data_IF_831166713362
#
_entry.id   IF_831166713362
#
_cell.length_a   1.000
_cell.length_b   1.000
_cell.length_c   1.000
_cell.angle_alpha   90.00
_cell.angle_beta   90.00
_cell.angle_gamma   90.00
#
_symmetry.space_group_name_H-M   'P 1'
#
loop_
_entity.id
_entity.type
_entity.pdbx_description
1 polymer ?
#
# COMPACT_ATOMS: atom_id res chain seq x y z
N UNK A 1 -23.67 21.96 43.19
CA UNK A 1 -23.00 22.20 42.00
C UNK A 1 -22.30 21.33 41.33
N UNK A 2 -22.55 20.71 40.18
CA UNK A 2 -21.14 19.86 39.83
C UNK A 2 -20.18 21.02 39.15
N UNK A 3 -18.97 20.74 40.04
CA UNK A 3 -17.66 21.27 39.43
C UNK A 3 -16.98 21.16 38.33
N UNK A 4 -17.71 21.07 37.19
CA UNK A 4 -16.95 20.54 35.81
C UNK A 4 -17.19 19.16 35.82
N UNK A 5 -17.22 18.77 34.70
CA UNK A 5 -17.30 17.64 34.01
C UNK A 5 -17.96 17.24 32.47
N UNK A 6 -17.20 16.03 31.69
CA UNK A 6 -17.89 15.82 29.96
C UNK A 6 -16.83 15.99 29.21
N UNK A 7 -16.80 15.15 28.42
CA UNK A 7 -16.40 15.45 27.17
C UNK A 7 -16.93 16.39 26.26
N UNK A 8 -15.64 17.10 25.71
CA UNK A 8 -15.60 18.40 24.53
C UNK A 8 -14.37 18.00 23.45
N UNK A 9 -14.73 18.40 22.02
CA UNK A 9 -14.42 17.93 20.89
C UNK A 9 -13.83 19.25 20.63
N UNK A 10 -14.69 20.82 20.73
CA UNK A 10 -14.30 21.58 20.53
C UNK A 10 -13.93 22.91 21.98
N UNK A 11 -13.41 24.16 22.02
CA UNK A 11 -13.99 24.91 22.93
C UNK A 11 -15.14 25.85 22.97
N UNK A 12 -16.13 25.76 23.11
CA UNK A 12 -17.72 26.04 22.40
C UNK A 12 -18.56 25.40 23.63
N UNK A 13 -18.03 25.74 25.49
CA UNK A 13 -18.48 25.94 26.95
C UNK A 13 -19.18 27.35 26.79
N UNK A 14 -19.73 26.97 27.60
CA UNK A 14 -20.14 28.97 27.47
C UNK A 14 -19.89 29.45 29.00
N UNK A 15 -20.60 28.17 30.00
CA UNK A 15 -20.34 28.22 31.30
C UNK A 15 -18.99 28.28 31.99
N UNK A 16 -18.45 29.24 32.81
CA UNK A 16 -17.31 29.12 33.70
C UNK A 16 -17.40 27.81 34.05
N UNK A 17 -16.08 27.11 34.18
CA UNK A 17 -15.70 25.71 34.54
C UNK A 17 -14.67 25.50 34.31
N UNK A 18 -14.49 24.01 35.28
CA UNK A 18 -13.06 22.90 34.23
C UNK A 18 -13.28 22.02 33.44
N UNK A 19 -13.43 22.44 32.23
CA UNK A 19 -13.56 20.93 31.68
C UNK A 19 -12.30 20.19 31.22
N UNK A 20 -12.65 18.84 31.75
CA UNK A 20 -11.01 18.08 31.25
C UNK A 20 -11.81 16.89 30.39
N UNK A 21 -10.57 16.47 29.64
CA UNK A 21 -10.77 15.63 28.97
C UNK A 21 -9.71 14.56 29.02
N UNK A 22 -10.40 13.28 29.85
CA UNK A 22 -9.12 12.31 29.90
C UNK A 22 -8.86 11.46 28.21
N UNK A 23 -8.27 12.04 27.56
CA UNK A 23 -7.86 11.24 26.89
C UNK A 23 -6.57 9.65 26.89
N UNK A 24 -6.43 9.12 26.49
CA UNK A 24 -5.76 8.21 26.50
C UNK A 24 -4.31 8.94 25.75
N UNK A 25 -3.53 9.07 25.92
CA UNK A 25 -2.54 9.60 25.38
C UNK A 25 -1.75 8.19 24.87
N UNK A 26 -2.31 8.22 23.13
CA UNK A 26 -1.56 7.22 22.87
C UNK A 26 -0.13 6.92 22.96
N UNK A 27 -0.06 6.07 24.19
CA UNK A 27 1.62 5.85 24.96
C UNK A 27 2.08 5.13 23.48
N UNK A 28 3.04 5.62 22.86
CA UNK A 28 3.89 4.89 21.98
C UNK A 28 4.86 3.83 22.36
N UNK A 29 3.95 2.63 22.76
CA UNK A 29 3.95 1.54 23.63
C UNK A 29 5.16 1.05 22.61
N UNK A 30 6.36 0.57 23.26
CA UNK A 30 7.28 -0.78 22.46
C UNK A 30 6.60 -1.71 21.90
N UNK A 31 5.97 -1.74 20.95
CA UNK A 31 4.88 -3.02 20.33
C UNK A 31 5.21 -3.07 18.58
N UNK A 32 5.31 -4.03 18.39
CA UNK A 32 5.11 -4.34 16.86
C UNK A 32 4.37 -3.69 15.91
N UNK A 33 4.30 -2.96 14.74
CA UNK A 33 3.36 -2.63 14.02
C UNK A 33 2.71 -2.80 13.24
N UNK A 34 1.61 -3.04 12.86
CA UNK A 34 0.78 -3.61 12.07
C UNK A 34 1.39 -3.94 10.43
N UNK A 35 1.12 -4.97 9.97
CA UNK A 35 2.17 -5.22 8.28
C UNK A 35 0.58 -5.27 7.34
N UNK A 36 0.36 -4.98 6.27
CA UNK A 36 -0.69 -5.30 5.56
C UNK A 36 -0.51 -3.87 4.17
N UNK A 37 -0.20 -2.83 4.80
CA UNK A 37 0.37 -1.59 4.23
C UNK A 37 1.00 -1.29 2.73
N UNK A 38 0.66 -1.39 1.56
CA UNK A 38 1.10 -1.15 0.52
C UNK A 38 1.09 0.18 -0.23
N UNK A 39 2.00 0.43 -1.25
CA UNK A 39 1.76 1.36 -2.17
C UNK A 39 2.11 1.35 -3.45
N UNK A 40 1.48 1.82 -4.50
CA UNK A 40 1.34 1.78 -5.88
C UNK A 40 0.95 3.02 -6.63
N UNK A 41 1.78 3.39 -7.60
CA UNK A 41 1.33 4.13 -8.91
C UNK A 41 0.83 3.24 -9.79
N UNK A 42 -0.74 3.61 -10.34
CA UNK A 42 -1.82 3.23 -10.79
C UNK A 42 -2.04 4.10 -12.56
N UNK A 43 -2.17 3.92 -13.36
CA UNK A 43 -3.00 4.00 -14.32
C UNK A 43 -4.23 4.40 -14.45
N UNK A 44 -5.12 4.93 -14.15
CA UNK A 44 -6.92 5.14 -13.75
C UNK A 44 -7.62 5.67 -14.88
N UNK A 45 -8.78 5.14 -14.78
CA UNK A 45 -9.39 6.02 -16.50
C UNK A 45 -10.42 6.42 -15.43
N UNK A 46 -10.42 6.60 -14.56
CA UNK A 46 -10.74 7.78 -13.20
C UNK A 46 -10.24 7.73 -11.99
N UNK A 47 -11.09 9.15 -10.82
CA UNK A 47 -10.76 9.07 -9.86
C UNK A 47 -9.68 10.44 -9.11
N UNK A 48 -9.30 9.95 -8.13
CA UNK A 48 -8.64 11.14 -7.53
C UNK A 48 -6.89 11.68 -7.99
N UNK A 49 -6.63 13.02 -8.59
CA UNK A 49 -5.25 13.02 -9.47
C UNK A 49 -4.42 13.86 -8.51
N UNK A 50 -3.08 14.22 -8.62
CA UNK A 50 -2.33 15.07 -8.22
C UNK A 50 -2.48 14.49 -6.67
N UNK A 51 -2.64 13.62 -6.14
CA UNK A 51 -2.70 13.53 -4.80
C UNK A 51 -2.37 11.59 -4.17
N UNK A 52 -1.70 11.54 -2.86
CA UNK A 52 -2.08 10.00 -2.59
C UNK A 52 -3.51 10.12 -1.55
N UNK A 53 -3.97 8.92 -1.93
CA UNK A 53 -5.54 8.23 -1.23
C UNK A 53 -5.17 7.54 -1.19
N UNK A 54 -5.72 6.95 0.43
CA UNK A 54 -5.78 5.86 0.83
C UNK A 54 -6.89 5.24 0.68
N UNK A 55 -6.78 3.65 0.26
CA UNK A 55 -7.96 2.84 -0.11
C UNK A 55 -7.74 1.79 1.00
N UNK A 56 -8.77 1.29 1.68
CA UNK A 56 -8.60 0.08 2.58
C UNK A 56 -9.56 -1.12 1.76
N UNK A 57 -9.27 -2.39 2.12
CA UNK A 57 -9.89 -3.38 1.22
C UNK A 57 -11.60 -3.54 1.40
N UNK A 58 -11.90 -2.87 2.93
CA UNK A 58 -13.35 -2.29 2.78
C UNK A 58 -13.73 -1.40 1.57
N UNK A 59 -12.98 -0.34 1.53
CA UNK A 59 -13.23 0.82 0.22
C UNK A 59 -13.34 0.31 -0.60
N UNK A 60 -12.70 -0.63 -1.43
CA UNK A 60 -12.07 -1.12 -2.28
C UNK A 60 -13.46 -2.06 -2.72
N UNK A 61 -14.00 -2.78 -1.85
CA UNK A 61 -15.51 -4.00 -1.91
C UNK A 61 -16.71 -2.96 -2.09
N UNK A 62 -16.54 -1.65 -1.46
CA UNK A 62 -18.38 -1.26 -1.15
C UNK A 62 -17.94 -0.39 -2.43
N UNK A 63 -16.69 0.64 -2.44
CA UNK A 63 -16.99 1.95 -3.04
C UNK A 63 -15.89 2.15 -4.37
N UNK A 64 -15.67 0.78 -4.94
CA UNK A 64 -14.74 0.89 -6.37
C UNK A 64 -15.15 1.57 -7.00
N UNK A 65 -16.37 1.53 -7.88
CA UNK A 65 -17.33 2.63 -8.72
C UNK A 65 -17.17 3.99 -7.94
N UNK A 66 -17.02 4.68 -7.03
CA UNK A 66 -16.98 5.84 -6.82
C UNK A 66 -15.10 6.13 -6.70
N UNK A 67 -14.19 5.23 -6.43
CA UNK A 67 -12.74 5.75 -6.49
C UNK A 67 -12.07 5.32 -7.72
N UNK A 68 -12.41 4.11 -8.42
CA UNK A 68 -11.56 3.70 -9.86
C UNK A 68 -12.45 3.97 -10.67
N UNK A 69 -14.28 4.06 -10.80
CA UNK A 69 -14.82 4.57 -12.19
C UNK A 69 -15.77 2.90 -12.55
N UNK A 70 -14.71 1.51 -12.00
CA UNK A 70 -15.58 0.40 -12.22
C UNK A 70 -15.88 -0.11 -10.80
N UNK A 71 -17.01 -0.87 -10.67
CA UNK A 71 -17.26 -2.29 -9.64
C UNK A 71 -16.10 -3.06 -9.42
N UNK A 72 -15.93 -3.65 -8.18
CA UNK A 72 -15.17 -4.04 -7.55
C UNK A 72 -14.66 -5.48 -8.34
N UNK A 73 -15.70 -6.22 -8.70
CA UNK A 73 -15.81 -7.42 -9.49
C UNK A 73 -15.23 -7.09 -11.74
N UNK A 74 -15.53 -6.07 -11.83
CA UNK A 74 -14.83 -5.77 -12.94
C UNK A 74 -13.30 -6.20 -13.62
N UNK A 75 -13.45 -6.73 -14.37
CA UNK A 75 -12.67 -7.29 -15.10
C UNK A 75 -11.07 -6.28 -14.98
N UNK A 76 -11.64 -4.97 -15.00
CA UNK A 76 -10.46 -4.03 -15.05
C UNK A 76 -9.72 -4.03 -13.87
N UNK A 77 -10.58 -4.16 -12.48
CA UNK A 77 -10.07 -4.30 -10.95
C UNK A 77 -9.12 -5.69 -10.83
N UNK A 78 -8.75 -6.68 -11.59
CA UNK A 78 -8.05 -8.00 -11.30
C UNK A 78 -6.98 -7.58 -10.44
N UNK A 79 -6.48 -6.35 -11.02
CA UNK A 79 -4.95 -6.11 -10.61
C UNK A 79 -5.25 -5.63 -8.88
N UNK A 80 -6.29 -5.18 -8.74
CA UNK A 80 -5.98 -4.35 -7.43
C UNK A 80 -6.72 -5.54 -6.74
N UNK A 81 -7.95 -6.40 -7.17
CA UNK A 81 -8.15 -7.87 -6.32
C UNK A 81 -7.32 -8.42 -5.94
N UNK A 82 -6.23 -8.34 -6.71
CA UNK A 82 -4.89 -9.75 -6.50
C UNK A 82 -4.46 -8.99 -5.67
N UNK A 83 -3.86 -7.41 -5.43
CA UNK A 83 -3.20 -7.35 -4.73
C UNK A 83 -4.07 -6.95 -3.09
N UNK A 84 -4.99 -6.70 -2.88
CA UNK A 84 -6.13 -6.60 -2.17
C UNK A 84 -6.52 -8.16 -1.50
N UNK A 85 -5.76 -9.39 -1.71
CA UNK A 85 -6.07 -10.52 -1.18
C UNK A 85 -4.78 -10.57 -0.23
N UNK A 86 -3.76 -9.68 -0.53
CA UNK A 86 -3.27 -9.91 1.04
C UNK A 86 -2.91 -8.53 2.06
N UNK A 87 -2.82 -7.27 0.94
CA UNK A 87 -2.99 -6.17 1.63
C UNK A 87 -4.26 -5.81 2.17
N UNK A 88 -4.05 -4.82 3.38
CA UNK A 88 -5.07 -4.13 4.37
C UNK A 88 -5.61 -2.84 3.56
N UNK A 89 -4.16 -2.10 3.28
CA UNK A 89 -4.41 -0.79 2.48
C UNK A 89 -3.97 -0.64 1.36
N UNK A 90 -4.06 0.12 0.72
CA UNK A 90 -3.29 0.40 -0.11
C UNK A 90 -3.17 2.14 -0.62
N UNK A 91 -1.97 2.94 -0.27
CA UNK A 91 -1.23 4.18 -0.77
C UNK A 91 -1.88 4.12 -1.77
N UNK A 92 -2.86 4.58 -3.28
CA UNK A 92 -2.96 4.86 -4.75
C UNK A 92 -2.49 6.04 -4.85
N UNK A 93 -1.78 6.15 -6.21
CA UNK A 93 -1.55 7.40 -6.63
C UNK A 93 -1.57 7.44 -8.45
N UNK A 94 -2.47 8.36 -8.62
CA UNK A 94 -2.96 7.85 -10.37
C UNK A 94 -1.96 8.73 -10.92
N UNK A 95 -1.25 8.28 -11.85
CA UNK A 95 -0.11 8.49 -12.80
C UNK A 95 -0.65 9.30 -14.22
N UNK A 96 -1.43 9.03 -14.39
CA UNK A 96 -2.48 9.78 -15.70
C UNK A 96 -3.44 10.52 -15.69
N UNK A 97 -3.21 11.39 -14.09
CA UNK A 97 -3.71 12.48 -14.07
C UNK A 97 -3.97 13.66 -14.92
N UNK A 98 -4.77 14.80 -14.99
CA UNK A 98 -4.35 15.84 -15.55
C UNK A 98 -4.67 15.63 -17.05
N UNK A 99 -5.81 14.94 -17.53
CA UNK A 99 -6.69 14.74 -18.65
C UNK A 99 -7.55 16.22 -18.49
N UNK A 100 -8.85 15.85 -19.48
CA UNK A 100 -10.11 16.37 -19.35
C UNK A 100 -11.06 15.84 -19.02
N UNK A 101 -11.59 16.64 -18.20
CA UNK A 101 -13.12 16.02 -17.45
C UNK A 101 -14.37 16.42 -18.46
N UNK A 102 -15.13 14.90 -18.61
CA UNK A 102 -16.09 15.43 -19.47
C UNK A 102 -16.83 15.92 -18.56
N UNK A 103 -17.78 16.22 -19.76
CA UNK A 103 -19.03 17.53 -19.53
C UNK A 103 -20.46 17.39 -20.30
N UNK A 104 -21.33 17.84 -20.02
CA UNK A 104 -22.41 18.23 -20.96
C UNK A 104 -22.88 19.77 -20.42
N UNK A 105 -24.36 19.96 -20.90
CA UNK A 105 -24.91 21.10 -20.45
C UNK A 105 -25.25 21.29 -19.40
N UNK A 106 -25.91 20.05 -18.62
CA UNK A 106 -26.24 20.23 -17.38
C UNK A 106 -24.85 20.11 -15.47
N UNK A 107 -23.91 19.37 -16.32
CA UNK A 107 -22.80 18.68 -15.32
C UNK A 107 -20.98 18.46 -16.18
N UNK A 108 -20.20 18.87 -15.30
CA UNK A 108 -19.44 18.37 -15.43
C UNK A 108 -18.33 17.13 -14.44
N UNK A 109 -17.81 16.38 -15.29
CA UNK A 109 -17.42 14.98 -14.33
C UNK A 109 -16.17 15.65 -13.22
N UNK A 110 -16.64 14.98 -11.60
CA UNK A 110 -15.48 15.50 -10.70
C UNK A 110 -13.90 15.10 -11.44
N UNK A 111 -13.77 14.39 -11.63
CA UNK A 111 -12.31 14.00 -11.99
C UNK A 111 -12.52 14.21 -13.57
N UNK A 112 -11.02 14.15 -13.95
CA UNK A 112 -10.68 13.69 -15.25
C UNK A 112 -10.62 12.56 -15.55
N UNK A 113 -10.70 11.73 -17.00
CA UNK A 113 -10.84 10.55 -17.52
C UNK A 113 -11.93 9.85 -18.54
N UNK A 114 -11.25 8.95 -19.11
CA UNK A 114 -12.48 8.48 -20.38
C UNK A 114 -13.64 7.92 -19.78
N UNK A 115 -13.61 7.27 -18.14
CA UNK A 115 -14.63 6.67 -17.68
C UNK A 115 -15.66 7.90 -17.56
N UNK A 116 -15.22 9.40 -17.14
CA UNK A 116 -16.43 10.50 -17.19
C UNK A 116 -17.33 10.45 -18.36
N UNK A 117 -17.08 9.81 -19.80
CA UNK A 117 -18.11 9.58 -20.91
C UNK A 117 -19.30 9.20 -20.42
N UNK A 118 -19.14 7.78 -19.45
CA UNK A 118 -19.74 6.93 -19.47
C UNK A 118 -20.85 8.09 -18.51
N UNK A 119 -21.07 8.74 -17.59
CA UNK A 119 -21.42 9.73 -17.17
C UNK A 119 -22.67 10.25 -17.71
N UNK A 120 -24.06 10.17 -17.53
CA UNK A 120 -25.12 11.03 -18.24
C UNK A 120 -26.42 11.20 -17.50
N UNK A 121 -26.84 12.37 -17.37
CA UNK A 121 -27.85 13.51 -16.85
C UNK A 121 -29.00 13.29 -17.49
N UNK A 122 -30.08 12.17 -16.04
CA UNK A 122 -31.73 12.37 -16.45
C UNK A 122 -32.32 12.98 -15.91
N UNK A 123 -33.01 13.83 -16.86
CA UNK A 123 -34.05 15.09 -16.10
C UNK A 123 -35.83 14.52 -16.38
N UNK A 124 -36.35 14.68 -15.62
CA UNK A 124 -37.61 14.44 -15.52
C UNK A 124 -38.18 15.19 -14.25
N UNK A 125 -40.05 15.12 -14.84
CA UNK A 125 -40.68 15.73 -13.75
C UNK A 125 -41.04 14.87 -12.62
N UNK A 126 -41.06 15.77 -11.73
CA UNK A 126 -41.70 15.41 -10.41
C UNK A 126 -42.82 14.47 -10.39
N UNK A 127 -42.97 13.31 -10.26
CA UNK A 127 -44.28 12.84 -9.77
C UNK A 127 -45.49 13.33 -8.99
N UNK A 128 -44.84 13.90 -7.41
CA UNK A 128 -45.80 14.12 -6.64
C UNK A 128 -45.82 15.68 -6.91
N UNK A 129 -45.33 16.55 -7.51
CA UNK A 129 -45.07 18.01 -7.55
C UNK A 129 -44.35 18.17 -9.21
N UNK A 130 -45.00 18.45 -9.89
CA UNK A 130 -44.80 18.91 -11.32
C UNK A 130 -43.98 20.22 -11.76
N UNK A 131 -44.01 20.70 -10.33
CA UNK A 131 -42.71 22.33 -10.46
C UNK A 131 -41.90 21.84 -9.93
N UNK A 132 -41.35 20.41 -9.98
CA UNK A 132 -39.92 20.31 -9.26
C UNK A 132 -39.51 19.49 -10.54
N UNK A 133 -38.15 18.89 -10.43
CA UNK A 133 -37.55 18.07 -11.33
C UNK A 133 -36.63 16.58 -10.78
N UNK A 134 -36.93 15.54 -10.72
CA UNK A 134 -35.94 14.67 -10.75
C UNK A 134 -35.12 14.28 -11.19
N UNK A 135 -33.79 15.03 -10.94
CA UNK A 135 -32.28 15.36 -11.36
C UNK A 135 -31.62 13.87 -11.16
N UNK A 136 -31.07 12.97 -11.77
CA UNK A 136 -31.22 11.30 -11.80
C UNK A 136 -29.56 11.51 -12.51
N UNK A 137 -28.46 11.10 -11.39
CA UNK A 137 -26.92 10.62 -12.20
C UNK A 137 -26.70 9.34 -12.46
N UNK A 138 -26.48 9.16 -13.43
CA UNK A 138 -26.03 7.72 -13.86
C UNK A 138 -24.47 7.23 -14.31
N UNK A 139 -23.81 6.49 -13.60
CA UNK A 139 -22.57 5.98 -14.42
C UNK A 139 -22.67 4.68 -14.85
N UNK A 140 -22.16 4.79 -16.40
CA UNK A 140 -23.10 3.54 -17.05
C UNK A 140 -24.56 3.14 -17.06
N UNK A 141 -24.95 2.08 -16.34
CA UNK A 141 -26.20 1.99 -15.98
C UNK A 141 -26.75 2.20 -14.88
N UNK A 142 -25.79 1.93 -13.99
CA UNK A 142 -25.57 2.30 -12.26
C UNK A 142 -25.95 3.85 -11.86
N UNK A 143 -27.52 3.81 -11.19
CA UNK A 143 -28.08 4.99 -10.85
C UNK A 143 -27.20 5.06 -9.24
N UNK A 144 -26.41 6.67 -9.95
CA UNK A 144 -25.40 6.60 -8.24
C UNK A 144 -25.92 7.95 -7.84
N UNK A 145 -26.95 9.07 -8.07
CA UNK A 145 -27.42 10.25 -7.12
C UNK A 145 -28.94 9.56 -8.24
N UNK A 146 -29.94 10.58 -7.08
CA UNK A 146 -30.78 11.44 -7.91
C UNK A 146 -31.09 12.68 -6.54
N UNK A 147 -31.76 13.84 -6.76
CA UNK A 147 -32.36 14.77 -6.44
C UNK A 147 -33.10 15.06 -7.08
N UNK A 148 -34.28 15.93 -5.98
CA UNK A 148 -35.35 16.69 -6.43
C UNK A 148 -35.43 18.08 -6.06
N UNK A 149 -35.80 18.87 -7.29
CA UNK A 149 -35.16 20.27 -7.21
C UNK A 149 -36.24 21.23 -8.08
N UNK A 150 -36.55 22.26 -7.68
CA UNK A 150 -37.33 23.41 -8.48
C UNK A 150 -35.74 23.70 -9.47
N UNK A 151 -35.04 24.07 -9.31
CA UNK A 151 -34.04 25.08 -10.21
C UNK A 151 -32.82 24.20 -10.30
N UNK A 152 -31.92 24.65 -10.89
CA UNK A 152 -30.42 23.91 -11.39
C UNK A 152 -29.78 24.32 -10.16
N UNK A 153 -30.00 25.85 -9.33
CA UNK A 153 -28.95 26.63 -8.62
C UNK A 153 -29.09 25.51 -7.40
N UNK A 154 -30.51 24.73 -6.82
CA UNK A 154 -30.84 24.00 -6.08
C UNK A 154 -29.72 22.59 -5.94
N UNK A 155 -29.33 22.11 -6.71
CA UNK A 155 -28.61 20.78 -7.16
C UNK A 155 -27.33 20.74 -6.55
N UNK A 156 -26.96 20.29 -5.29
CA UNK A 156 -25.32 19.98 -4.94
C UNK A 156 -24.78 18.70 -5.48
N UNK A 157 -23.39 19.26 -5.88
CA UNK A 157 -22.48 18.37 -6.45
C UNK A 157 -22.69 17.16 -5.66
N UNK A 158 -22.35 16.14 -6.01
CA UNK A 158 -22.48 14.51 -5.78
C UNK A 158 -20.40 13.84 -6.05
N UNK A 159 -20.65 12.77 -5.37
CA UNK A 159 -19.17 11.85 -5.59
C UNK A 159 -19.01 12.18 -7.09
N UNK A 160 -19.52 12.00 -8.20
CA UNK A 160 -19.30 11.54 -9.85
C UNK A 160 -19.68 13.00 -10.53
N UNK A 161 -20.19 14.08 -10.28
CA UNK A 161 -20.01 15.13 -10.76
C UNK A 161 -20.71 16.45 -10.43
N UNK A 162 -20.28 17.80 -10.66
CA UNK A 162 -20.51 19.08 -10.37
C UNK A 162 -21.47 19.42 -11.30
N UNK A 163 -22.83 20.40 -11.03
CA UNK A 163 -23.79 20.46 -11.66
C UNK A 163 -23.62 21.93 -12.26
N UNK A 164 -24.33 22.18 -13.36
CA UNK A 164 -24.20 23.51 -13.98
C UNK A 164 -25.07 24.46 -13.75
N UNK A 165 -25.19 25.65 -13.73
CA UNK A 165 -26.22 26.39 -13.58
C UNK A 165 -27.17 26.62 -14.73
N UNK A 166 -27.75 25.83 -15.46
CA UNK A 166 -28.48 25.57 -16.77
C UNK A 166 -29.76 25.51 -16.61
N UNK A 167 -31.24 25.68 -17.18
CA UNK A 167 -32.46 25.36 -17.31
C UNK A 167 -32.43 24.32 -17.31
N UNK A 168 -33.20 23.69 -16.26
CA UNK A 168 -33.55 22.16 -16.43
C UNK A 168 -34.85 21.80 -17.29
N UNK A 169 -34.08 21.22 -17.89
CA UNK A 169 -35.19 20.99 -19.28
C UNK A 169 -35.70 19.22 -19.28
N UNK A 170 -36.44 18.49 -19.17
CA UNK A 170 -36.76 17.08 -19.30
C UNK A 170 -35.66 16.31 -20.32
N UNK A 171 -35.38 15.08 -19.95
CA UNK A 171 -34.61 14.04 -20.79
C UNK A 171 -34.46 12.54 -20.76
N UNK A 172 -34.21 11.97 -21.79
CA UNK A 172 -34.50 11.22 -21.26
C UNK A 172 -32.52 9.99 -21.08
N UNK A 173 -31.69 11.52 -21.04
CA UNK A 173 -30.06 11.18 -20.66
C UNK A 173 -28.95 11.80 -21.43
N UNK A 174 -28.75 12.86 -21.23
CA UNK A 174 -27.64 13.59 -21.89
C UNK A 174 -26.30 13.28 -21.21
N UNK A 175 -25.58 12.26 -22.02
CA UNK A 175 -24.28 11.53 -21.95
C UNK A 175 -22.96 13.24 -21.40
N UNK A 176 -22.24 13.10 -20.41
CA UNK A 176 -21.07 13.97 -20.74
C UNK A 176 -20.19 13.33 -21.77
N UNK A 177 -19.04 14.33 -22.60
CA UNK A 177 -18.38 14.00 -22.94
C UNK A 177 -17.30 14.73 -23.01
N UNK A 178 -16.30 14.03 -23.84
CA UNK A 178 -14.56 15.12 -23.95
C UNK A 178 -13.76 14.45 -22.71
N UNK A 179 -13.73 13.07 -21.83
CA UNK A 179 -13.40 13.17 -21.01
C UNK A 179 -11.93 12.04 -21.69
N UNK A 180 -11.03 13.13 -21.02
CA UNK A 180 -9.57 11.67 -21.52
C UNK A 180 -8.85 11.67 -20.36
N UNK A 181 -7.56 10.86 -20.24
CA UNK A 181 -6.51 10.91 -19.44
C UNK A 181 -5.59 11.34 -19.59
N UNK A 182 -5.01 11.90 -18.87
CA UNK A 182 -3.47 12.62 -18.96
C UNK A 182 -2.34 11.79 -19.48
N UNK A 183 -1.14 12.01 -19.25
CA UNK A 183 -0.01 11.48 -20.12
C UNK A 183 0.96 10.78 -18.93
N UNK A 184 1.45 9.58 -18.95
CA UNK A 184 2.16 8.75 -18.07
C UNK A 184 3.83 8.54 -18.52
N UNK A 185 4.64 9.77 -17.80
CA UNK A 185 6.02 9.97 -18.12
C UNK A 185 6.89 9.73 -17.13
N UNK A 186 8.14 10.05 -17.44
CA UNK A 186 9.01 10.13 -16.10
C UNK A 186 8.61 11.31 -14.97
N UNK A 187 8.24 12.31 -15.37
CA UNK A 187 7.46 13.40 -14.37
C UNK A 187 6.75 12.84 -13.31
N UNK A 188 5.45 12.23 -14.37
CA UNK A 188 4.62 11.44 -13.35
C UNK A 188 4.64 10.47 -12.26
N UNK A 189 6.29 9.85 -12.29
CA UNK A 189 6.56 8.96 -11.49
C UNK A 189 7.23 9.35 -10.64
N UNK A 190 8.23 10.44 -11.20
CA UNK A 190 9.16 11.46 -9.68
C UNK A 190 7.94 12.04 -8.94
N UNK A 191 6.70 12.44 -9.55
CA UNK A 191 5.73 13.45 -8.79
C UNK A 191 4.95 12.51 -7.52
N UNK A 192 5.03 11.22 -7.85
CA UNK A 192 4.39 10.45 -7.10
C UNK A 192 5.21 9.67 -6.25
N UNK A 193 6.78 9.79 -6.52
CA UNK A 193 7.58 8.99 -5.55
C UNK A 193 7.52 10.78 -4.57
N UNK A 194 7.96 11.49 -5.06
CA UNK A 194 8.04 12.87 -3.97
C UNK A 194 7.15 12.76 -3.04
N UNK A 195 6.02 12.40 -3.43
CA UNK A 195 4.22 12.50 -2.66
C UNK A 195 4.56 11.36 -1.62
N UNK A 196 4.80 10.52 -1.93
CA UNK A 196 4.99 9.16 -1.08
C UNK A 196 6.09 8.62 -0.10
N UNK A 197 6.73 9.64 -0.37
CA UNK A 197 8.13 9.59 0.93
C UNK A 197 7.98 9.70 2.17
N UNK A 198 6.71 10.72 2.20
CA UNK A 198 6.54 10.75 3.86
C UNK A 198 5.53 9.94 4.27
N UNK A 199 5.13 8.54 3.83
CA UNK A 199 4.27 7.96 3.87
C UNK A 199 4.85 6.41 4.43
N UNK A 200 4.35 5.86 5.62
CA UNK A 200 4.85 4.92 6.01
C UNK A 200 4.03 3.12 5.40
N UNK A 201 4.62 2.55 4.49
CA UNK A 201 4.50 1.23 4.09
C UNK A 201 5.16 0.37 4.18
N UNK A 202 4.50 -1.07 3.82
CA UNK A 202 6.11 -2.53 3.72
C UNK A 202 5.92 -2.54 2.47
N UNK A 203 5.27 -2.43 1.41
CA UNK A 203 5.97 -2.81 0.31
C UNK A 203 5.67 -1.74 -0.78
N UNK A 204 6.03 -1.35 -2.20
CA UNK A 204 5.81 -0.83 -2.96
C UNK A 204 6.00 -1.54 -4.00
N UNK A 205 5.10 -1.59 -5.35
CA UNK A 205 4.63 -2.14 -6.62
C UNK A 205 5.04 -1.23 -7.33
N UNK A 206 5.67 -1.74 -8.51
CA UNK A 206 5.45 -0.50 -9.93
C UNK A 206 5.10 -1.32 -11.26
N UNK A 207 4.35 -1.24 -11.68
CA UNK A 207 3.71 -1.95 -12.88
C UNK A 207 4.13 -2.08 -14.07
N UNK A 208 5.37 -1.77 -14.87
CA UNK A 208 5.78 -1.14 -15.89
C UNK A 208 7.02 -1.91 -16.27
N UNK A 209 7.44 -1.73 -17.82
CA UNK A 209 8.08 -2.97 -18.31
C UNK A 209 9.05 -2.18 -18.66
N UNK A 210 9.48 -0.90 -18.56
CA UNK A 210 10.85 -0.46 -19.09
C UNK A 210 11.61 -0.30 -18.01
N UNK A 211 12.94 -0.41 -18.02
CA UNK A 211 13.72 -0.37 -17.09
C UNK A 211 14.02 0.83 -16.87
N UNK A 212 14.03 1.79 -17.64
CA UNK A 212 14.73 2.91 -17.15
C UNK A 212 13.48 3.30 -16.15
N UNK A 213 12.23 3.28 -16.10
CA UNK A 213 11.62 3.83 -14.82
C UNK A 213 11.58 2.65 -13.70
N UNK A 214 12.37 1.43 -14.01
CA UNK A 214 12.24 0.32 -12.93
C UNK A 214 13.43 1.22 -12.08
N UNK A 215 14.72 1.24 -12.25
CA UNK A 215 15.84 2.00 -12.17
C UNK A 215 15.42 3.00 -11.09
N UNK A 216 14.47 3.65 -11.64
CA UNK A 216 14.07 5.09 -10.80
C UNK A 216 13.49 4.49 -9.88
N UNK A 217 12.89 3.42 -9.64
CA UNK A 217 12.18 3.16 -8.40
C UNK A 217 13.50 2.42 -7.54
N UNK A 218 14.39 1.48 -7.82
CA UNK A 218 15.44 1.15 -7.17
C UNK A 218 16.27 2.00 -6.73
N UNK A 219 16.63 3.37 -7.70
CA UNK A 219 17.34 4.42 -6.97
C UNK A 219 17.10 5.10 -5.42
N UNK A 220 15.15 5.37 -5.84
CA UNK A 220 14.13 5.61 -4.70
C UNK A 220 14.50 4.75 -3.31
N UNK A 221 14.40 3.65 -3.39
CA UNK A 221 14.12 2.39 -2.45
C UNK A 221 15.76 2.58 -2.27
N UNK A 222 16.84 2.06 -2.94
CA UNK A 222 18.40 2.47 -2.02
C UNK A 222 18.34 3.86 -1.26
N UNK A 223 17.99 4.85 -1.94
CA UNK A 223 18.04 6.11 -1.32
C UNK A 223 17.20 6.33 -0.10
N UNK A 224 16.18 5.40 0.40
CA UNK A 224 15.38 6.22 1.60
C UNK A 224 15.83 4.66 2.68
N UNK A 225 16.21 3.46 1.89
CA UNK A 225 16.57 2.46 2.89
C UNK A 225 17.84 2.60 3.77
N UNK A 226 18.84 3.26 2.86
CA UNK A 226 20.28 3.52 3.04
C UNK A 226 20.63 4.66 3.70
N UNK A 227 20.01 5.59 3.27
CA UNK A 227 20.49 7.32 3.30
C UNK A 227 19.77 7.62 5.02
N UNK A 228 18.02 7.34 4.86
CA UNK A 228 17.26 7.64 5.31
C UNK A 228 16.58 6.71 6.62
N UNK A 229 17.45 5.30 6.59
CA UNK A 229 16.68 4.36 7.03
C UNK A 229 15.19 3.88 7.23
N UNK A 230 14.72 4.61 6.29
CA UNK A 230 13.48 4.47 5.92
C UNK A 230 13.05 2.82 4.97
N UNK A 231 12.27 1.52 5.69
CA UNK A 231 13.02 0.58 5.42
C UNK A 231 11.19 -0.01 4.61
N UNK A 232 11.36 -0.36 3.68
CA UNK A 232 10.00 -1.31 2.52
C UNK A 232 10.90 -2.09 1.53
N UNK A 233 10.19 -2.85 1.11
CA UNK A 233 10.14 -3.72 -0.17
C UNK A 233 9.68 -3.32 -1.61
N UNK A 234 11.22 -3.08 -2.04
CA UNK A 234 10.45 -2.75 -4.32
C UNK A 234 9.84 -3.65 -4.71
N UNK A 235 8.80 -4.19 -5.39
CA UNK A 235 8.41 -4.95 -5.95
C UNK A 235 8.40 -4.31 -7.61
N UNK A 236 9.09 -4.89 -8.68
CA UNK A 236 9.25 -5.01 -9.77
C UNK A 236 9.23 -6.25 -10.83
N UNK A 237 8.94 -6.10 -12.04
CA UNK A 237 9.13 -7.04 -12.83
C UNK A 237 10.12 -7.27 -13.63
N UNK A 238 10.86 -8.35 -13.59
CA UNK A 238 12.03 -8.41 -14.14
C UNK A 238 13.07 -7.71 -14.58
N UNK A 239 13.89 -7.62 -13.28
CA UNK A 239 14.87 -6.77 -12.93
C UNK A 239 15.91 -7.12 -12.03
N UNK A 240 17.06 -7.27 -12.50
CA UNK A 240 18.45 -7.64 -12.11
C UNK A 240 18.69 -6.26 -11.33
N UNK A 241 18.31 -6.02 -10.26
CA UNK A 241 18.66 -4.95 -9.03
C UNK A 241 20.23 -5.27 -8.17
N UNK A 242 20.23 -6.78 -8.48
CA UNK A 242 21.30 -6.70 -6.93
C UNK A 242 21.25 -6.10 -5.54
N UNK A 243 20.30 -6.10 -5.13
CA UNK A 243 19.83 -5.41 -3.93
C UNK A 243 18.55 -6.16 -2.69
N UNK A 244 18.58 -6.50 -1.53
CA UNK A 244 17.83 -6.76 -0.68
C UNK A 244 16.47 -6.70 -0.45
N UNK A 245 16.47 -5.10 -0.88
CA UNK A 245 15.28 -4.68 -0.77
C UNK A 245 14.56 -4.29 -2.05
N UNK A 246 15.07 -5.20 -2.99
CA UNK A 246 14.03 -5.14 -4.26
C UNK A 246 13.99 -6.70 -4.51
N UNK A 247 12.24 -6.93 -4.92
CA UNK A 247 11.91 -8.04 -5.29
C UNK A 247 11.54 -8.33 -7.02
N UNK A 248 11.94 -8.75 -7.66
CA UNK A 248 12.21 -8.68 -8.99
C UNK A 248 11.37 -10.22 -9.80
N UNK A 249 10.19 -9.85 -9.69
CA UNK A 249 9.27 -10.85 -10.37
C UNK A 249 9.49 -11.65 -11.41
N UNK A 250 9.85 -12.28 -11.83
CA UNK A 250 9.72 -13.31 -12.84
C UNK A 250 9.06 -13.92 -14.11
N UNK A 251 8.24 -14.01 -13.73
CA UNK A 251 6.54 -14.47 -14.37
C UNK A 251 6.08 -13.43 -15.05
N UNK A 252 5.45 -13.62 -16.19
CA UNK A 252 4.87 -12.78 -17.11
C UNK A 252 3.11 -13.15 -17.17
N UNK A 253 2.45 -12.28 -17.06
CA UNK A 253 0.72 -12.83 -17.15
C UNK A 253 0.55 -12.36 -18.38
N UNK A 254 -0.30 -13.86 -18.90
CA UNK A 254 -0.43 -13.14 -20.59
C UNK A 254 -1.71 -13.24 -20.71
N UNK A 255 -2.62 -12.41 -19.84
CA UNK A 255 -4.07 -12.12 -20.26
C UNK A 255 -3.77 -11.23 -20.88
N UNK A 256 -4.67 -10.81 -21.91
CA UNK A 256 -5.57 -10.12 -22.91
C UNK A 256 -5.58 -8.49 -22.33
N UNK A 257 -4.73 -7.25 -22.58
CA UNK A 257 -5.33 -6.07 -22.19
C UNK A 257 -4.59 -5.79 -20.91
N UNK A 258 -4.03 -7.02 -20.39
CA UNK A 258 -2.94 -6.37 -19.40
C UNK A 258 -1.58 -6.47 -19.52
N UNK A 259 -0.61 -5.49 -18.32
CA UNK A 259 0.47 -5.65 -18.96
C UNK A 259 0.90 -7.06 -18.42
N UNK A 260 2.03 -7.60 -19.42
CA UNK A 260 2.96 -8.81 -18.37
C UNK A 260 3.27 -9.05 -17.00
N UNK A 261 3.77 -7.29 -16.89
CA UNK A 261 4.03 -7.09 -15.32
C UNK A 261 2.93 -7.02 -14.19
N UNK A 262 1.87 -7.06 -14.54
CA UNK A 262 0.86 -6.88 -13.35
C UNK A 262 0.81 -7.87 -12.51
N UNK A 263 1.52 -9.45 -12.52
CA UNK A 263 1.46 -10.02 -11.20
C UNK A 263 2.51 -9.14 -10.03
N UNK A 264 2.81 -8.34 -10.30
CA UNK A 264 3.19 -7.25 -9.43
C UNK A 264 2.42 -6.38 -7.99
N UNK A 265 1.27 -6.55 -8.77
CA UNK A 265 -0.28 -6.63 -8.01
C UNK A 265 0.21 -7.49 -7.11
N UNK A 266 -0.53 -9.24 -7.40
CA UNK A 266 -0.09 -9.96 -6.18
C UNK A 266 1.00 -10.09 -5.35
N UNK A 267 1.91 -9.75 -5.70
CA UNK A 267 3.58 -10.20 -4.65
C UNK A 267 3.38 -8.80 -3.80
N UNK A 268 2.89 -8.04 -4.36
CA UNK A 268 3.31 -6.55 -3.35
C UNK A 268 1.99 -6.84 -2.28
N UNK A 269 0.74 -7.18 -2.93
CA UNK A 269 -0.11 -7.69 -1.72
C UNK A 269 0.45 -8.91 -0.91
N UNK A 270 0.98 -10.02 -1.29
CA UNK A 270 1.43 -10.84 -0.51
C UNK A 270 2.55 -10.58 0.47
N UNK A 271 3.46 -9.97 0.02
CA UNK A 271 4.34 -9.23 0.61
C UNK A 271 4.01 -8.53 1.77
N UNK A 272 3.14 -7.41 1.44
CA UNK A 272 2.87 -6.36 2.29
C UNK A 272 2.12 -6.94 3.22
N UNK A 273 1.16 -8.51 3.17
CA UNK A 273 0.21 -8.75 3.91
C UNK A 273 1.02 -9.94 4.92
N UNK A 274 2.52 -10.25 4.49
CA UNK A 274 2.64 -11.74 4.99
C UNK A 274 3.34 -11.31 6.81
N UNK A 275 3.13 -11.97 7.62
CA UNK A 275 3.40 -11.85 8.82
C UNK A 275 4.80 -11.95 8.63
N UNK A 276 5.84 -11.46 9.59
CA UNK A 276 7.12 -11.41 10.33
C UNK A 276 7.85 -12.86 10.32
N UNK A 277 6.74 -13.95 11.12
CA UNK A 277 7.29 -15.13 11.37
C UNK A 277 6.77 -15.85 10.09
N UNK A 278 6.72 -15.45 9.24
CA UNK A 278 5.74 -16.28 8.14
C UNK A 278 6.65 -15.76 6.91
N UNK A 279 6.57 -16.90 5.64
CA UNK A 279 7.29 -17.00 4.27
C UNK A 279 5.91 -16.89 3.28
N UNK A 280 6.18 -16.27 2.44
CA UNK A 280 5.58 -16.24 0.61
C UNK A 280 6.06 -17.55 -0.14
N UNK A 281 7.02 -18.10 0.21
CA UNK A 281 7.07 -19.50 -0.03
C UNK A 281 6.02 -20.36 -0.43
N UNK A 282 6.41 -21.04 -1.47
CA UNK A 282 5.18 -22.20 -1.83
C UNK A 282 4.02 -21.96 -1.24
N UNK A 283 3.21 -20.49 -1.64
CA UNK A 283 2.00 -19.91 -1.03
C UNK A 283 1.45 -20.05 -2.48
N UNK A 284 0.53 -20.60 -2.15
CA UNK A 284 -0.68 -20.64 -3.87
C UNK A 284 -0.80 -19.08 -4.16
N UNK A 285 -0.55 -19.34 -5.56
CA UNK A 285 -1.53 -18.24 -6.19
C UNK A 285 -2.99 -18.36 -6.00
N UNK A 286 -3.22 -17.19 -5.90
CA UNK A 286 -4.76 -17.37 -6.01
C UNK A 286 -5.88 -16.29 -6.42
N UNK A 287 -4.66 -15.69 -7.26
CA UNK A 287 -5.28 -14.77 -7.84
C UNK A 287 -6.20 -14.69 -9.36
N UNK A 288 -6.47 -13.64 -10.01
CA UNK A 288 -7.20 -13.73 -11.16
C UNK A 288 -6.42 -13.46 -12.36
N UNK A 289 -4.82 -13.47 -12.43
CA UNK A 289 -4.66 -13.61 -13.77
C UNK A 289 -3.86 -15.11 -14.03
N UNK A 290 -3.62 -15.51 -15.68
CA UNK A 290 -3.02 -16.43 -16.15
C UNK A 290 -1.56 -15.99 -16.46
N UNK A 291 -0.92 -16.94 -14.83
CA UNK A 291 0.45 -16.95 -14.77
C UNK A 291 1.30 -17.80 -15.73
N UNK A 292 2.47 -17.32 -16.93
CA UNK A 292 2.79 -18.08 -17.45
C UNK A 292 4.08 -19.19 -16.71
N UNK A 293 3.87 -20.47 -16.48
CA UNK A 293 4.72 -21.01 -15.45
C UNK A 293 5.46 -21.96 -16.53
N UNK A 294 5.59 -22.00 -17.67
CA UNK A 294 6.20 -23.03 -18.59
C UNK A 294 7.95 -22.93 -18.24
N UNK A 295 8.34 -22.80 -17.41
CA UNK A 295 9.56 -23.30 -16.90
C UNK A 295 10.54 -24.57 -17.07
N UNK A 296 11.67 -24.77 -17.75
CA UNK A 296 12.13 -26.14 -16.96
C UNK A 296 12.89 -26.19 -15.85
N UNK A 297 13.12 -27.20 -15.12
CA UNK A 297 14.05 -27.19 -13.83
C UNK A 297 15.05 -26.71 -13.89
N UNK A 298 15.62 -26.36 -14.84
CA UNK A 298 17.41 -25.63 -15.04
C UNK A 298 16.96 -24.47 -15.26
N UNK A 299 15.96 -23.88 -15.85
CA UNK A 299 15.51 -22.58 -15.87
C UNK A 299 14.95 -22.00 -14.50
N UNK A 300 14.34 -22.36 -13.44
CA UNK A 300 14.00 -22.46 -11.81
C UNK A 300 15.23 -21.97 -11.22
N UNK A 301 15.82 -23.15 -11.50
CA UNK A 301 17.30 -23.46 -10.58
C UNK A 301 18.11 -21.96 -10.85
N UNK A 302 18.39 -21.67 -12.66
CA UNK A 302 18.78 -20.20 -12.69
C UNK A 302 18.15 -19.01 -12.44
N UNK A 303 16.53 -18.82 -12.57
CA UNK A 303 15.58 -18.24 -11.64
C UNK A 303 16.43 -17.95 -10.13
N UNK A 304 15.92 -18.84 -9.17
CA UNK A 304 16.75 -18.87 -7.66
C UNK A 304 17.85 -18.17 -7.81
N UNK A 305 19.33 -18.47 -9.03
CA UNK A 305 20.82 -18.12 -8.51
C UNK A 305 20.51 -16.23 -8.59
N UNK A 306 19.89 -16.30 -9.76
CA UNK A 306 19.28 -14.79 -10.08
C UNK A 306 19.36 -13.96 -9.43
N UNK A 307 18.44 -14.49 -8.04
CA UNK A 307 17.55 -13.31 -7.40
C UNK A 307 16.16 -13.33 -7.85
N UNK A 308 15.54 -13.86 -8.44
CA UNK A 308 14.30 -13.78 -9.38
C UNK A 308 13.01 -14.35 -8.25
N UNK A 309 12.58 -13.68 -7.88
CA UNK A 309 11.14 -14.38 -7.61
C UNK A 309 10.19 -15.08 -8.74
N UNK A 310 10.25 -16.02 -8.28
CA UNK A 310 9.25 -16.62 -9.62
C UNK A 310 8.11 -18.09 -9.07
N UNK A 311 7.12 -18.16 -10.00
CA UNK A 311 6.36 -18.82 -9.26
C UNK A 311 6.26 -20.44 -10.52
N UNK A 312 6.01 -21.77 -10.41
CA UNK A 312 6.09 -22.43 -10.85
C UNK A 312 4.69 -23.49 -10.46
N UNK A 313 4.78 -24.44 -11.22
CA UNK A 313 3.29 -24.95 -11.28
C UNK A 313 3.63 -26.33 -10.40
N UNK A 314 2.90 -27.12 -9.67
CA UNK A 314 2.76 -28.19 -8.59
C UNK A 314 1.00 -28.72 -8.54
N UNK A 315 1.03 -29.67 -9.77
CA UNK A 315 0.23 -30.73 -9.42
C UNK A 315 -0.99 -29.66 -9.81
N UNK A 316 -0.96 -29.23 -10.95
CA UNK A 316 -2.02 -27.79 -11.05
C UNK A 316 -2.14 -26.85 -10.81
N UNK A 317 -0.69 -26.22 -9.71
CA UNK A 317 -1.28 -25.03 -9.28
C UNK A 317 -0.33 -24.58 -8.90
N UNK A 318 -0.49 -22.90 -9.20
CA UNK A 318 0.47 -22.42 -9.40
C UNK A 318 1.21 -21.80 -8.38
N UNK A 319 2.68 -21.91 -7.70
CA UNK A 319 2.85 -21.38 -5.79
C UNK A 319 4.37 -20.34 -6.36
N UNK A 320 4.52 -19.51 -5.32
CA UNK A 320 5.74 -19.15 -4.95
C UNK A 320 6.93 -20.10 -5.36
N UNK A 321 7.94 -20.15 -5.83
CA UNK A 321 8.92 -21.15 -5.54
C UNK A 321 9.85 -20.97 -4.99
N UNK A 322 10.21 -19.74 -4.23
CA UNK A 322 11.55 -19.16 -3.45
C UNK A 322 10.92 -17.80 -3.00
N UNK A 323 10.86 -17.58 -1.92
CA UNK A 323 10.32 -16.21 -0.89
C UNK A 323 11.92 -15.50 -0.97
N UNK A 324 12.91 -15.16 -2.56
CA UNK A 324 13.77 -14.21 -2.30
C UNK A 324 13.45 -13.10 -3.00
N UNK A 325 14.61 -12.08 -2.40
CA UNK A 325 14.83 -10.85 -3.26
C UNK A 325 16.12 -10.69 -4.45
N UNK A 326 15.99 -9.60 -5.10
CA UNK A 326 16.87 -9.92 -6.15
C UNK A 326 18.60 -9.64 -5.72
N UNK A 327 19.22 -9.93 -4.49
CA UNK A 327 20.29 -10.08 -3.87
C UNK A 327 21.10 -11.06 -4.27
N UNK A 328 21.90 -11.02 -5.05
CA UNK A 328 23.02 -12.11 -5.73
C UNK A 328 24.36 -11.66 -5.17
N UNK A 329 24.93 -10.68 -5.46
CA UNK A 329 26.18 -10.79 -4.06
C UNK A 329 25.97 -10.54 -3.26
N UNK A 330 27.08 -11.08 -2.19
CA UNK A 330 27.24 -11.12 -0.64
C UNK A 330 28.41 -10.91 -0.18
N UNK A 331 28.98 -9.87 0.92
CA UNK A 331 29.84 -9.56 1.21
C UNK A 331 30.12 -10.08 2.60
N UNK A 332 31.45 -10.01 3.09
CA UNK A 332 31.39 -10.13 5.11
C UNK A 332 30.34 -9.90 6.15
N UNK A 333 29.79 -8.59 5.98
CA UNK A 333 28.71 -7.59 6.21
C UNK A 333 27.18 -8.18 5.37
N UNK A 334 27.19 -8.81 4.52
CA UNK A 334 26.21 -8.87 3.96
C UNK A 334 25.69 -10.14 3.07
N UNK A 335 25.69 -11.28 4.14
CA UNK A 335 25.86 -12.77 3.39
C UNK A 335 24.39 -13.28 2.94
N UNK A 336 24.28 -14.76 3.05
CA UNK A 336 23.52 -15.39 1.83
C UNK A 336 21.86 -14.89 2.96
N UNK A 337 21.89 -14.82 4.09
CA UNK A 337 20.62 -15.04 4.92
C UNK A 337 20.01 -13.41 4.32
N UNK A 338 20.30 -12.45 3.88
CA UNK A 338 20.07 -11.31 3.41
C UNK A 338 19.03 -11.69 1.90
N UNK A 339 19.33 -12.85 1.49
CA UNK A 339 18.73 -13.32 0.21
C UNK A 339 17.21 -13.36 0.59
N UNK A 340 16.81 -13.69 1.43
CA UNK A 340 15.60 -14.28 2.37
C UNK A 340 14.70 -12.96 2.32
N UNK A 341 12.99 -12.76 1.29
CA UNK A 341 12.47 -12.12 2.07
C UNK A 341 11.70 -12.26 3.83
N UNK A 342 11.66 -13.07 3.81
CA UNK A 342 11.29 -13.67 5.58
C UNK A 342 12.13 -12.42 6.38
N UNK A 343 13.38 -12.86 6.16
CA UNK A 343 14.32 -12.31 7.04
C UNK A 343 14.47 -11.14 6.84
N UNK A 344 14.61 -10.18 5.42
CA UNK A 344 14.41 -8.80 5.26
C UNK A 344 13.39 -8.42 5.66
N UNK A 345 12.17 -8.89 5.93
CA UNK A 345 10.76 -8.54 6.50
C UNK A 345 10.53 -8.44 7.98
N UNK A 346 11.65 -9.15 8.98
CA UNK A 346 11.96 -9.45 10.35
C UNK A 346 12.76 -7.71 10.58
N UNK A 347 13.95 -7.80 9.65
CA UNK A 347 14.82 -6.56 10.05
C UNK A 347 13.90 -5.24 9.70
N UNK A 348 13.30 -5.70 8.54
CA UNK A 348 13.11 -4.08 8.40
C UNK A 348 11.53 -3.90 9.62
N UNK A 349 10.56 -4.81 9.74
CA UNK A 349 9.93 -4.53 10.83
C UNK A 349 10.74 -3.80 12.65
N UNK A 350 11.78 -4.79 12.50
CA UNK A 350 12.55 -4.26 13.76
C UNK A 350 13.26 -2.74 13.45
N UNK A 351 14.07 -2.28 12.38
CA UNK A 351 14.32 -1.24 12.05
C UNK A 351 13.34 -0.01 12.23
N UNK A 352 12.20 -0.11 11.56
CA UNK A 352 10.80 0.81 11.32
C UNK A 352 10.68 0.90 12.91
N UNK A 353 10.18 0.14 13.60
CA UNK A 353 9.72 0.39 15.38
C UNK A 353 10.59 0.69 15.82
N UNK A 354 12.41 0.37 16.01
CA UNK A 354 13.22 1.33 17.10
C UNK A 354 12.76 2.65 16.48
N UNK A 355 12.79 3.23 15.27
CA UNK A 355 13.27 4.41 14.97
C UNK A 355 11.66 5.09 14.83
N UNK A 356 10.17 4.41 15.30
CA UNK A 356 9.31 4.94 15.28
C UNK A 356 9.66 5.10 17.08
N UNK A 357 9.42 4.29 17.80
CA UNK A 357 9.69 4.10 19.12
C UNK A 357 10.60 4.72 19.96
N UNK A 358 12.50 5.40 19.13
CA UNK A 358 13.20 6.39 19.68
C UNK A 358 12.66 7.75 19.44
N UNK A 359 12.24 7.95 17.66
CA UNK A 359 10.90 9.45 17.51
C UNK A 359 9.82 9.71 18.05
N UNK A 360 9.06 9.32 18.87
CA UNK A 360 8.07 9.36 19.64
C UNK A 360 8.25 9.24 21.07
N UNK A 361 8.88 8.46 21.65
CA UNK A 361 9.03 8.58 22.89
C UNK A 361 10.65 9.03 23.38
N UNK A 362 11.61 8.86 23.06
CA UNK A 362 13.00 9.58 23.49
C UNK A 362 13.26 10.89 22.83
N UNK A 363 13.52 10.83 21.32
CA UNK A 363 14.21 12.48 20.55
C UNK A 363 13.57 13.61 21.84
N UNK A 364 14.46 14.30 22.05
CA UNK A 364 14.04 15.69 22.60
C UNK A 364 13.25 15.54 24.01
N UNK A 365 13.09 14.46 24.61
CA UNK A 365 11.84 14.51 25.98
C UNK A 365 12.78 13.44 26.24
N UNK A 366 13.78 12.37 26.72
CA UNK A 366 13.87 11.85 27.60
C UNK A 366 15.93 12.28 27.59
N UNK A 367 16.28 12.50 28.98
CA UNK A 367 17.37 13.15 28.78
C UNK A 367 18.63 12.05 28.70
N UNK A 368 19.58 11.59 27.91
CA UNK A 368 20.46 11.36 27.47
C UNK A 368 21.40 11.11 28.90
N UNK A 369 20.64 10.29 29.87
CA UNK A 369 22.03 9.98 31.09
C UNK A 369 21.31 8.17 31.06
N UNK A 370 22.02 7.90 32.20
CA UNK A 370 22.18 6.43 32.64
C UNK A 370 20.49 5.71 32.81
N UNK A 371 19.31 6.50 33.61
CA UNK A 371 18.12 6.39 33.15
C UNK A 371 17.48 6.26 32.51
N UNK A 372 17.98 6.97 31.56
CA UNK A 372 17.10 7.54 30.32
C UNK A 372 17.77 6.13 28.98
N UNK A 373 19.22 6.10 28.74
CA UNK A 373 19.46 4.97 28.32
C UNK A 373 18.53 3.45 28.98
N UNK A 374 18.45 3.16 29.81
CA UNK A 374 18.01 2.14 30.96
C UNK A 374 16.65 1.96 30.11
N UNK A 375 15.44 3.28 30.68
CA UNK A 375 14.03 2.80 29.31
C UNK A 375 14.40 2.98 28.49
N UNK A 376 15.39 3.31 27.59
CA UNK A 376 15.07 3.12 25.81
C UNK A 376 15.48 1.38 25.81
N UNK A 377 16.63 0.92 26.52
CA UNK A 377 17.20 -0.96 26.70
C UNK A 377 15.71 -1.29 26.78
N UNK A 378 14.80 -1.13 28.18
CA UNK A 378 14.25 -1.44 28.06
C UNK A 378 12.95 -1.67 27.16
N UNK A 379 12.37 -1.08 26.99
CA UNK A 379 11.75 -0.61 25.05
C UNK A 379 12.49 -1.66 24.20
N UNK A 380 13.60 -1.07 23.93
CA UNK A 380 13.98 -2.20 22.71
C UNK A 380 14.02 -3.84 22.84
N UNK A 381 14.56 -3.96 24.38
CA UNK A 381 14.23 -5.67 24.62
C UNK A 381 12.68 -6.03 24.76
N UNK A 382 11.81 -5.20 24.98
CA UNK A 382 10.39 -5.51 24.59
C UNK A 382 9.94 -5.97 23.15
N UNK A 383 10.41 -5.52 22.47
CA UNK A 383 10.30 -5.40 21.14
C UNK A 383 10.63 -6.85 20.28
N UNK A 384 12.34 -6.84 21.08
CA UNK A 384 13.07 -8.08 20.42
C UNK A 384 12.65 -9.84 21.08
N UNK A 385 11.57 -9.15 22.36
CA UNK A 385 10.82 -10.18 23.03
C UNK A 385 9.81 -10.62 22.35
N UNK A 386 8.79 -9.62 21.94
CA UNK A 386 7.96 -9.97 20.91
C UNK A 386 8.14 -10.21 20.13
N UNK A 387 9.17 -9.96 19.25
CA UNK A 387 9.50 -10.91 17.92
C UNK A 387 9.79 -12.08 18.52
N UNK A 388 10.61 -12.77 19.27
CA UNK A 388 10.81 -14.38 20.05
C UNK A 388 9.41 -14.92 19.94
N UNK A 389 8.27 -14.37 20.94
CA UNK A 389 7.32 -14.66 21.03
C UNK A 389 6.47 -15.07 19.66
N UNK A 390 6.38 -14.03 18.91
CA UNK A 390 5.79 -14.86 17.64
C UNK A 390 6.81 -15.85 16.83
N UNK A 391 8.01 -15.73 17.33
CA UNK A 391 8.57 -17.31 16.36
C UNK A 391 9.32 -16.49 14.93
N UNK A 392 9.75 -15.18 15.11
CA UNK A 392 10.53 -14.17 14.04
C UNK A 392 11.42 -14.82 14.05
N UNK A 393 12.52 -14.23 15.14
CA UNK A 393 13.58 -14.82 16.40
C UNK A 393 13.93 -16.12 16.99
N UNK A 394 15.15 -16.07 17.26
CA UNK A 394 15.32 -17.52 18.37
C UNK A 394 16.49 -16.94 18.94
N UNK A 395 16.30 -17.50 20.59
CA UNK A 395 17.81 -17.52 21.22
C UNK A 395 17.89 -15.82 21.99
N UNK A 396 16.91 -15.16 21.96
CA UNK A 396 17.02 -13.95 22.47
C UNK A 396 17.42 -13.37 23.56
N UNK A 397 17.54 -12.84 24.25
CA UNK A 397 18.47 -13.02 25.27
C UNK A 397 18.94 -11.03 25.85
N UNK A 398 17.98 -10.79 27.38
CA UNK A 398 18.12 -9.34 27.25
C UNK A 398 19.81 -8.74 27.38
N UNK A 399 20.92 -9.39 27.25
CA UNK A 399 22.36 -9.26 27.07
C UNK A 399 22.91 -8.77 25.48
N UNK A 400 21.78 -9.50 24.39
CA UNK A 400 21.96 -8.87 23.07
C UNK A 400 21.89 -7.91 22.87
N UNK A 401 21.22 -6.84 23.40
CA UNK A 401 21.25 -5.34 23.22
C UNK A 401 21.52 -4.73 24.56
N UNK A 402 22.43 -3.89 23.90
CA UNK A 402 23.18 -2.80 24.95
C UNK A 402 23.02 -0.99 24.19
N UNK A 403 22.44 -0.13 25.26
CA UNK A 403 22.38 1.25 24.92
C UNK A 403 23.69 1.85 25.95
N UNK A 404 24.29 2.34 24.78
CA UNK A 404 25.23 2.95 25.52
C UNK A 404 25.42 4.68 25.32
N UNK A 405 25.86 5.70 25.93
CA UNK A 405 26.29 7.21 25.38
C UNK A 405 27.30 7.07 24.07
N UNK A 406 26.83 7.76 23.11
CA UNK A 406 27.55 7.83 21.53
C UNK A 406 28.70 8.88 22.12
N UNK A 407 29.10 9.15 20.93
CA UNK A 407 30.42 10.89 20.59
C UNK A 407 30.15 11.89 21.21
N UNK A 408 28.72 12.29 21.13
CA UNK A 408 27.90 13.28 21.48
C UNK A 408 27.56 13.00 22.85
N UNK A 409 26.69 13.93 23.85
CA UNK A 409 26.00 14.04 24.94
C UNK A 409 24.61 13.89 24.35
N UNK A 410 24.27 14.19 23.34
CA UNK A 410 22.67 14.03 22.45
C UNK A 410 23.12 12.79 22.15
N UNK A 411 23.97 11.92 21.29
CA UNK A 411 23.99 10.60 20.83
C UNK A 411 23.85 9.30 21.73
N UNK A 412 23.04 8.59 21.37
CA UNK A 412 23.25 7.08 22.13
C UNK A 412 23.18 6.17 21.02
N UNK A 413 24.04 4.85 21.51
CA UNK A 413 24.50 3.71 20.40
C UNK A 413 23.51 2.51 20.94
N UNK A 414 23.27 1.84 20.08
CA UNK A 414 22.91 1.00 20.33
C UNK A 414 23.02 -0.26 19.71
N UNK A 415 23.58 -1.39 20.12
CA UNK A 415 24.17 -3.15 19.60
C UNK A 415 23.77 -3.45 19.96
N UNK A 416 23.00 -4.57 18.50
CA UNK A 416 21.99 -5.35 19.25
C UNK A 416 22.17 -6.81 17.79
N UNK A 417 22.09 -8.02 18.72
CA UNK A 417 22.39 -9.01 18.39
C UNK A 417 21.15 -9.85 17.77
N UNK A 418 20.49 -10.69 16.52
CA UNK A 418 18.96 -11.69 16.48
C UNK A 418 19.68 -12.46 15.68
N UNK A 419 18.40 -13.48 15.96
CA UNK A 419 18.99 -14.58 15.10
C UNK A 419 17.59 -14.64 14.65
N UNK A 420 17.44 -14.73 13.11
CA UNK A 420 16.44 -14.41 12.59
C UNK A 420 15.67 -16.13 12.46
N UNK A 421 14.68 -16.61 12.26
CA UNK A 421 13.69 -17.84 11.92
C UNK A 421 13.16 -17.79 10.62
N UNK A 422 13.86 -18.72 9.69
CA UNK A 422 13.13 -18.81 8.48
C UNK A 422 12.56 -20.01 8.43
N UNK A 423 11.41 -19.98 7.80
CA UNK A 423 10.32 -20.97 7.15
C UNK A 423 11.41 -22.22 6.76
N UNK A 424 10.81 -23.06 7.02
CA UNK A 424 11.51 -24.70 6.88
C UNK A 424 11.43 -24.56 4.45
N UNK A 425 12.32 -24.63 3.99
CA UNK A 425 12.58 -24.69 2.43
C UNK A 425 12.75 -25.80 2.04
N UNK A 426 13.58 -26.76 2.71
CA UNK A 426 14.01 -28.32 2.38
C UNK A 426 14.14 -29.07 3.32
N UNK A 427 13.55 -30.40 2.63
CA UNK A 427 13.91 -31.80 3.65
C UNK A 427 14.66 -32.95 2.59
N UNK A 428 15.43 -33.01 4.05
CA UNK A 428 16.44 -34.43 3.59
C UNK A 428 16.31 -35.14 4.65
N UNK A 429 15.94 -36.27 3.98
CA UNK A 429 15.62 -37.83 4.78
C UNK A 429 16.31 -38.72 4.30
N UNK A 430 17.20 -39.53 5.17
CA UNK A 430 18.04 -40.77 4.65
C UNK A 430 16.51 -42.02 5.07
N UNK A 431 16.45 -42.88 4.66
CA UNK A 431 15.79 -43.82 5.54
C UNK A 431 16.27 -45.48 4.92
N UNK A 432 16.72 -46.27 6.26
CA UNK A 432 17.28 -47.16 6.19
C UNK A 432 16.71 -48.24 6.10
N UNK A 433 16.31 -49.69 4.70
CA UNK A 433 15.60 -50.48 5.08
C UNK A 433 16.49 -51.71 5.31
N UNK A 434 16.51 -52.51 6.98
CA UNK A 434 16.68 -53.45 6.84
C UNK A 434 16.32 -54.85 6.37
#
# INVERSE_FOLDING_TARGET
MALGGGTFTSQNKELPGAYINFVSAASASAALSDRGIATMPLELDWGVEGEVFEVTNEDFQKNSLKLFGYAFDSPKMIGLNDLFMGAKTLYAYRLNGGGDKAANTYATAKYCGVRGNDLKIVIQKNADDTSKYDVTTYFGTVKVDTQTVAKAADLVANDYVTFKAADLAVTAGTPLTGGTNGTVDGTAHQAYLDKIESYTYNTMGVVVTDDVTKKLYVAFNKRLRDELGIKFQLVVYNLSADYMGVISVKNKVTDTGWSEAALVYWVTGAESGCAVNKSCQNKKYDGGFTVDTNYTQNELKAAIKAGEFTFHKVNGVVRVLEDINSMVTTSDTCGDVFKDNQTIRVIDQLGNDDAVLFNTKYLGVVPNNASGRTSLWSDLVKIRTQLQELGAIEGFTDSDVTVAQGDSKKAVVITSAITVVNAMGKLYETVTVA
#
